data_IF_026438588892
#
_entry.id   IF_026438588892
#
_cell.length_a   1.000
_cell.length_b   1.000
_cell.length_c   1.000
_cell.angle_alpha   90.00
_cell.angle_beta   90.00
_cell.angle_gamma   90.00
#
_symmetry.space_group_name_H-M   'P 1'
#
loop_
_entity.id
_entity.type
_entity.pdbx_description
1 polymer ?
#
# COMPACT_ATOMS: atom_id res chain seq x y z
N UNK A 1 -15.98 28.54 19.18
CA UNK A 1 -15.58 27.08 19.21
C UNK A 1 -16.00 26.64 18.52
N UNK A 2 -17.23 26.73 17.74
CA UNK A 2 -17.54 25.29 16.40
C UNK A 2 -16.80 25.32 15.38
N UNK A 3 -15.83 26.81 14.63
CA UNK A 3 -15.58 27.21 13.67
C UNK A 3 -14.03 26.45 13.57
N UNK A 4 -13.25 26.41 14.88
CA UNK A 4 -12.09 25.57 15.37
C UNK A 4 -12.25 23.71 15.24
N UNK A 5 -13.29 23.73 15.22
CA UNK A 5 -13.83 22.16 15.14
C UNK A 5 -13.82 22.21 13.71
N UNK A 6 -14.77 22.24 13.05
CA UNK A 6 -15.03 22.45 11.67
C UNK A 6 -13.46 22.53 10.68
N UNK A 7 -12.74 23.61 11.43
CA UNK A 7 -11.52 23.51 10.31
C UNK A 7 -10.33 22.29 10.64
N UNK A 8 -10.70 21.38 12.12
CA UNK A 8 -9.84 20.54 12.02
C UNK A 8 -10.55 19.33 11.24
N UNK A 9 -11.47 19.28 11.45
CA UNK A 9 -12.28 18.17 10.56
C UNK A 9 -11.81 18.02 9.14
N UNK A 10 -11.73 19.81 8.59
CA UNK A 10 -11.44 19.68 7.46
C UNK A 10 -9.79 19.03 7.12
N UNK A 11 -9.03 19.93 8.00
CA UNK A 11 -7.21 19.23 7.89
C UNK A 11 -7.14 17.87 8.20
N UNK A 12 -7.77 17.01 8.96
CA UNK A 12 -7.80 15.58 9.21
C UNK A 12 -7.87 14.80 7.65
N UNK A 13 -9.46 15.33 7.43
CA UNK A 13 -9.57 14.95 5.94
C UNK A 13 -8.75 15.35 4.93
N UNK A 14 -8.49 16.37 4.92
CA UNK A 14 -6.82 16.18 4.09
C UNK A 14 -5.51 15.61 3.95
N UNK A 15 -5.47 15.68 5.70
CA UNK A 15 -4.08 14.51 5.28
C UNK A 15 -4.39 13.17 5.30
N UNK A 16 -5.73 12.59 5.91
CA UNK A 16 -6.15 11.41 5.77
C UNK A 16 -6.21 10.92 4.14
N UNK A 17 -6.61 11.81 3.08
CA UNK A 17 -6.97 11.83 1.63
C UNK A 17 -5.82 11.53 1.35
N UNK A 18 -4.65 12.67 1.33
CA UNK A 18 -3.52 12.69 0.99
C UNK A 18 -2.15 11.57 1.32
N UNK A 19 -2.63 10.85 2.60
CA UNK A 19 -2.12 9.35 2.61
C UNK A 19 -2.72 8.15 2.38
N UNK A 20 -3.83 8.17 1.94
CA UNK A 20 -4.20 6.94 0.78
C UNK A 20 -3.78 7.51 -0.64
N UNK A 21 -4.14 8.82 -1.04
CA UNK A 21 -2.99 8.87 -2.07
C UNK A 21 -1.83 8.60 -2.06
N UNK A 22 -1.06 8.82 -1.23
CA UNK A 22 0.47 8.01 -1.10
C UNK A 22 0.72 6.79 -0.74
N UNK A 23 -0.36 5.96 -0.17
CA UNK A 23 -0.17 4.73 -0.20
C UNK A 23 -0.57 3.90 -1.72
N UNK A 24 -1.54 4.68 -2.34
CA UNK A 24 -1.66 4.25 -3.55
C UNK A 24 -0.54 4.24 -4.74
N UNK A 25 0.17 5.44 -4.67
CA UNK A 25 1.31 5.37 -5.72
C UNK A 25 2.21 4.47 -5.43
N UNK A 26 2.45 4.14 -3.34
CA UNK A 26 4.12 3.53 -3.24
C UNK A 26 3.25 2.39 -3.18
N UNK A 27 1.91 1.98 -3.54
CA UNK A 27 1.74 0.44 -3.19
C UNK A 27 2.45 -0.57 -4.34
N UNK A 28 2.72 -1.66 -4.23
CA UNK A 28 3.56 -2.12 -5.63
C UNK A 28 2.39 -2.83 -6.72
N UNK A 29 2.72 -2.14 -7.61
CA UNK A 29 1.96 -2.76 -8.62
C UNK A 29 1.54 -4.29 -8.65
N UNK A 30 0.07 -4.65 -8.65
CA UNK A 30 -0.48 -5.96 -8.50
C UNK A 30 0.06 -6.51 -10.07
N UNK A 31 1.22 -7.25 -10.20
CA UNK A 31 1.92 -8.17 -10.63
C UNK A 31 1.27 -9.18 -10.66
N UNK A 32 0.81 -10.17 -11.86
CA UNK A 32 0.62 -11.36 -12.18
C UNK A 32 1.36 -12.29 -12.02
N UNK A 33 1.07 -13.31 -10.74
CA UNK A 33 2.35 -14.25 -10.50
C UNK A 33 2.80 -14.88 -11.53
N UNK A 34 2.28 -15.44 -12.53
CA UNK A 34 2.59 -15.79 -13.80
C UNK A 34 3.54 -15.08 -14.95
N UNK A 35 3.94 -13.48 -14.86
CA UNK A 35 4.89 -12.54 -15.16
C UNK A 35 6.26 -12.27 -13.96
N UNK A 36 5.75 -13.06 -12.71
CA UNK A 36 7.09 -13.38 -11.97
C UNK A 36 7.74 -14.52 -12.16
N UNK A 37 8.40 -14.63 -12.74
CA UNK A 37 9.69 -15.50 -13.04
C UNK A 37 9.79 -16.57 -12.00
N UNK A 38 10.20 -18.15 -12.43
CA UNK A 38 10.80 -19.01 -11.30
C UNK A 38 11.25 -19.00 -10.14
N UNK A 39 12.36 -17.58 -10.33
CA UNK A 39 13.29 -17.28 -9.13
C UNK A 39 12.28 -16.49 -7.64
N UNK A 40 11.05 -16.11 -8.10
CA UNK A 40 10.57 -15.49 -7.05
C UNK A 40 9.23 -16.16 -6.31
N UNK A 41 9.30 -16.29 -5.06
CA UNK A 41 8.48 -17.23 -3.86
C UNK A 41 7.83 -16.18 -3.67
N UNK A 42 6.58 -16.38 -3.98
CA UNK A 42 5.50 -15.28 -3.34
C UNK A 42 4.65 -15.93 -2.67
N UNK A 43 4.65 -15.29 -1.19
CA UNK A 43 3.70 -15.43 -0.14
C UNK A 43 3.21 -14.40 0.26
N UNK A 44 1.76 -14.69 0.67
CA UNK A 44 0.63 -14.11 0.39
C UNK A 44 0.06 -14.05 2.49
N UNK A 45 0.70 -12.61 2.54
CA UNK A 45 0.79 -12.43 3.71
C UNK A 45 -0.53 -11.73 4.23
N UNK A 46 -1.08 -12.14 4.69
CA UNK A 46 -2.53 -11.48 5.61
C UNK A 46 -3.91 -11.43 4.79
N UNK A 47 -3.91 -12.42 3.65
CA UNK A 47 -4.92 -12.49 2.68
C UNK A 47 -5.46 -10.98 1.64
N UNK A 48 -4.14 -10.00 2.31
CA UNK A 48 -4.47 -8.91 1.24
C UNK A 48 -3.34 -8.48 0.51
N UNK A 49 -2.52 -8.56 1.23
CA UNK A 49 -1.23 -8.50 0.99
C UNK A 49 -0.22 -9.76 0.14
N UNK A 50 0.18 -9.66 -1.22
CA UNK A 50 0.97 -10.81 -1.93
C UNK A 50 2.45 -10.02 -1.57
N UNK A 51 3.23 -10.43 -0.97
CA UNK A 51 4.91 -9.95 -0.94
C UNK A 51 5.44 -11.13 -1.46
N UNK A 52 6.59 -10.71 -2.56
CA UNK A 52 7.27 -12.08 -3.25
C UNK A 52 8.92 -11.49 -2.71
N UNK A 53 9.75 -12.40 -2.63
CA UNK A 53 10.72 -12.43 -2.31
C UNK A 53 12.08 -12.88 -3.08
N UNK A 54 13.21 -12.59 -4.15
CA UNK A 54 13.48 -13.47 -4.46
C UNK A 54 14.60 -14.64 -3.70
N UNK A 55 13.81 -16.17 -4.58
CA UNK A 55 15.04 -17.10 -3.71
C UNK A 55 16.64 -17.04 -3.70
N UNK A 56 17.54 -16.52 -2.74
CA UNK A 56 18.77 -16.63 -2.65
C UNK A 56 19.67 -17.62 -3.37
N UNK A 57 20.54 -17.27 -4.28
CA UNK A 57 21.13 -18.50 -5.23
C UNK A 57 22.29 -19.37 -4.28
N UNK A 58 21.98 -20.57 -4.22
CA UNK A 58 22.87 -21.60 -3.32
C UNK A 58 24.22 -21.70 -3.51
#
# INVERSE_FOLDING_TARGET
MWTHKVRMLVVVSLLAGAAVMLLAMAAPHPVSSAALGSEWQCSKAGFVLTTCRQVPPA
#
